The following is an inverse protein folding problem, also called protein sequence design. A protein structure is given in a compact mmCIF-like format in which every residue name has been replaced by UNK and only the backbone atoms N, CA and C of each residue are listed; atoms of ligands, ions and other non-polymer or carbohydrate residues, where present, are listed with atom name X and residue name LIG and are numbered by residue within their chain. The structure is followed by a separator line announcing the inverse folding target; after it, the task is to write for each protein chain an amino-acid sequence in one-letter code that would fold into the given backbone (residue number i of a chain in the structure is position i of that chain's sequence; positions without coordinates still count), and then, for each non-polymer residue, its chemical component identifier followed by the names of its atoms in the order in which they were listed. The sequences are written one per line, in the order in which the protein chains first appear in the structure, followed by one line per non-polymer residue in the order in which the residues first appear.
data_IF_117830318574
#
_entry.id   IF_117830318574
#
_cell.length_a   1.000
_cell.length_b   1.000
_cell.length_c   1.000
_cell.angle_alpha   90.00
_cell.angle_beta   90.00
_cell.angle_gamma   90.00
#
_symmetry.space_group_name_H-M   'P 1'
#
loop_
_entity.id
_entity.type
_entity.pdbx_description
1 polymer ?
#
# COMPACT_ATOMS: atom_id res chain seq x y z
N UNK A 1 10.83 -2.59 8.54
CA UNK A 1 10.52 -0.74 8.83
C UNK A 1 9.14 -0.93 7.71
N UNK A 2 8.48 -0.34 8.25
CA UNK A 2 6.76 0.09 7.85
C UNK A 2 7.11 0.55 6.23
N UNK A 3 6.02 -0.27 5.59
CA UNK A 3 6.30 0.49 4.13
C UNK A 3 5.63 1.93 3.95
N UNK A 4 5.45 3.15 4.79
CA UNK A 4 5.06 4.00 4.54
C UNK A 4 5.87 5.05 4.82
N UNK A 5 7.25 5.11 4.89
CA UNK A 5 7.89 6.65 4.19
C UNK A 5 7.28 6.90 2.96
N UNK A 6 7.58 8.31 3.18
CA UNK A 6 7.36 9.26 2.25
C UNK A 6 8.14 9.14 0.77
N UNK A 7 9.83 8.76 1.45
CA UNK A 7 10.71 7.77 0.45
C UNK A 7 10.28 6.47 -0.34
N UNK A 8 9.24 5.52 0.30
CA UNK A 8 8.92 4.20 -0.38
C UNK A 8 7.38 4.91 -1.62
N UNK A 9 6.45 5.75 -0.70
CA UNK A 9 5.70 6.56 -1.53
C UNK A 9 6.00 7.10 -2.79
N UNK A 10 7.56 7.33 -2.80
CA UNK A 10 8.16 8.40 -4.16
C UNK A 10 8.37 7.65 -4.78
N UNK A 11 9.01 6.32 -4.37
CA UNK A 11 9.54 5.00 -5.18
C UNK A 11 8.26 4.72 -6.34
N UNK A 12 7.13 4.21 -5.31
CA UNK A 12 5.89 4.13 -5.91
C UNK A 12 5.36 4.74 -7.15
N UNK A 13 5.24 6.12 -6.65
CA UNK A 13 4.97 7.25 -7.95
C UNK A 13 5.63 7.36 -8.77
N UNK A 14 7.26 6.95 -8.93
CA UNK A 14 8.26 7.15 -10.15
C UNK A 14 8.25 6.01 -10.90
N UNK A 15 7.30 5.08 -11.16
CA UNK A 15 7.21 3.92 -12.00
C UNK A 15 5.94 4.93 -12.83
N UNK A 16 5.11 5.57 -12.61
CA UNK A 16 3.87 6.01 -13.14
C UNK A 16 3.99 7.08 -14.24
N UNK A 17 4.81 7.81 -14.51
CA UNK A 17 5.10 9.53 -14.79
C UNK A 17 6.91 9.71 -15.67
N UNK A 18 6.59 8.83 -16.85
CA UNK A 18 7.42 8.99 -17.83
C UNK A 18 7.28 10.25 -18.62
N UNK A 19 6.47 11.13 -17.88
CA UNK A 19 6.48 12.51 -19.04
C UNK A 19 6.13 13.71 -18.38
N UNK A 20 6.90 14.91 -17.74
CA UNK A 20 7.27 16.45 -17.72
C UNK A 20 8.15 16.31 -17.17
N UNK A 21 8.77 17.13 -17.95
CA UNK A 21 10.01 18.26 -18.32
C UNK A 21 10.57 18.81 -17.20
N UNK A 22 12.22 18.97 -17.46
CA UNK A 22 13.16 19.67 -16.76
C UNK A 22 12.87 21.24 -16.64
N UNK A 23 13.70 21.34 -15.06
CA UNK A 23 14.10 22.85 -15.13
C UNK A 23 14.21 24.15 -14.99
N UNK A 24 14.65 24.80 -13.30
CA UNK A 24 14.40 26.07 -13.39
C UNK A 24 13.14 27.22 -13.04
N UNK A 25 12.71 27.26 -11.80
CA UNK A 25 12.01 28.33 -11.25
C UNK A 25 12.26 28.26 -10.03
N UNK A 26 12.80 28.69 -8.76
CA UNK A 26 12.66 29.02 -7.66
C UNK A 26 11.40 29.32 -6.74
N UNK A 27 10.56 28.65 -7.05
CA UNK A 27 8.94 29.58 -6.94
C UNK A 27 8.05 28.10 -7.03
N UNK A 28 8.08 27.48 -7.62
CA UNK A 28 6.74 26.11 -8.11
C UNK A 28 7.16 24.82 -7.00
N UNK A 29 7.40 24.28 -5.97
CA UNK A 29 7.54 23.52 -5.53
C UNK A 29 5.86 23.36 -4.14
N UNK A 30 5.03 22.80 -5.16
CA UNK A 30 3.85 22.77 -4.93
C UNK A 30 3.52 22.61 -3.32
N UNK A 31 2.37 23.31 -2.79
CA UNK A 31 2.34 23.63 -0.97
C UNK A 31 1.77 22.13 -0.78
N UNK A 32 1.63 20.87 -1.33
CA UNK A 32 1.03 19.62 -0.71
C UNK A 32 2.97 19.03 -0.50
N UNK A 33 3.74 19.33 -0.87
CA UNK A 33 5.55 18.94 -0.60
C UNK A 33 5.36 19.39 0.68
N UNK A 34 5.34 20.46 1.11
CA UNK A 34 5.73 21.34 2.52
C UNK A 34 4.87 20.89 3.62
N UNK A 35 4.04 20.13 3.42
CA UNK A 35 2.71 19.75 4.48
C UNK A 35 2.84 18.77 5.20
N UNK A 36 4.02 17.91 4.86
CA UNK A 36 4.98 17.08 5.75
C UNK A 36 6.23 16.96 5.77
N UNK A 37 7.20 18.28 6.03
CA UNK A 37 8.27 18.62 6.21
C UNK A 37 8.23 18.54 7.45
N UNK A 38 9.37 18.04 7.96
CA UNK A 38 9.65 17.54 9.68
C UNK A 38 11.29 18.03 9.72
N UNK A 39 11.50 18.84 11.06
CA UNK A 39 12.93 18.64 11.32
C UNK A 39 13.43 17.89 12.95
N UNK A 40 13.85 16.65 12.51
CA UNK A 40 14.57 16.09 13.87
C UNK A 40 15.35 17.56 14.83
N UNK A 41 14.74 17.64 15.89
CA UNK A 41 15.27 18.42 17.06
C UNK A 41 15.76 17.69 18.46
N UNK A 42 15.57 16.54 18.29
CA UNK A 42 15.89 15.66 19.13
C UNK A 42 15.57 14.43 19.11
N UNK A 43 16.55 13.30 19.71
CA UNK A 43 16.98 11.63 19.51
C UNK A 43 17.16 11.47 20.70
N UNK A 44 16.72 10.78 21.37
CA UNK A 44 16.59 9.79 22.30
C UNK A 44 17.12 8.42 22.19
N UNK A 45 18.28 8.18 22.86
CA UNK A 45 18.92 6.55 22.73
C UNK A 45 18.68 5.85 23.82
N UNK A 46 18.49 4.68 24.00
CA UNK A 46 18.63 3.71 25.21
C UNK A 46 19.57 2.50 25.03
N UNK A 47 20.80 2.31 25.68
CA UNK A 47 21.76 1.45 25.56
C UNK A 47 21.24 0.86 27.24
N UNK A 48 21.43 -0.69 26.77
CA UNK A 48 21.14 -2.13 27.39
C UNK A 48 19.73 -2.87 27.33
N UNK A 49 19.20 -3.48 28.09
CA UNK A 49 18.16 -4.11 28.04
C UNK A 49 16.35 -3.76 27.88
N UNK A 50 15.81 -4.73 28.06
CA UNK A 50 14.58 -4.32 28.10
C UNK A 50 13.95 -3.63 29.44
N UNK A 51 14.66 -4.47 30.30
CA UNK A 51 14.14 -3.92 31.64
C UNK A 51 14.91 -3.61 32.98
N UNK A 52 16.37 -2.76 32.35
CA UNK A 52 17.58 -1.97 32.72
C UNK A 52 18.64 -1.43 31.65
N UNK A 53 18.63 -0.26 31.44
CA UNK A 53 19.63 0.25 30.92
C UNK A 53 20.00 2.17 30.94
N UNK A 54 20.49 3.10 30.07
CA UNK A 54 20.79 3.85 30.26
C UNK A 54 20.38 5.03 28.97
N UNK A 55 19.52 5.94 29.24
CA UNK A 55 19.00 6.88 28.68
C UNK A 55 20.06 8.26 28.45
N UNK A 56 20.49 8.15 26.72
CA UNK A 56 20.96 9.50 26.98
C UNK A 56 20.27 10.51 25.36
N UNK A 57 20.59 11.77 25.28
CA UNK A 57 19.78 12.51 24.10
C UNK A 57 20.90 13.42 23.66
N UNK A 58 20.50 13.44 22.48
CA UNK A 58 20.79 14.71 21.52
C UNK A 58 19.90 15.38 21.18
N UNK A 59 20.36 16.57 21.26
CA UNK A 59 19.02 17.47 21.17
C UNK A 59 19.55 18.93 20.45
N UNK A 60 19.29 19.37 19.86
CA UNK A 60 19.55 20.84 18.79
C UNK A 60 19.34 21.50 19.60
N UNK A 61 19.79 22.45 19.82
CA UNK A 61 19.51 24.34 20.10
C UNK A 61 20.55 25.10 19.35
N UNK A 62 19.31 25.59 18.45
CA UNK A 62 19.68 26.66 16.90
C UNK A 62 20.44 25.51 15.93
N UNK A 63 21.19 26.04 15.63
CA UNK A 63 22.13 25.13 14.52
C UNK A 63 23.49 24.41 15.03
N UNK A 64 23.21 23.98 16.11
CA UNK A 64 24.62 23.19 17.13
C UNK A 64 23.96 22.21 18.09
N UNK A 65 24.45 20.85 17.85
CA UNK A 65 24.24 19.52 18.47
C UNK A 65 24.73 19.27 20.04
N UNK A 66 24.23 18.87 20.79
CA UNK A 66 24.47 18.56 21.99
C UNK A 66 24.17 17.26 22.56
N UNK A 67 24.78 16.81 22.74
CA UNK A 67 24.67 15.37 23.57
C UNK A 67 24.67 15.41 25.28
N UNK A 68 23.27 14.96 25.76
CA UNK A 68 22.98 15.29 26.76
C UNK A 68 23.16 13.81 27.53
N UNK A 69 23.85 14.11 29.00
CA UNK A 69 24.32 12.39 29.51
C UNK A 69 24.59 12.70 31.04
N UNK A 70 22.88 12.44 31.28
CA UNK A 70 22.57 12.57 32.81
C UNK A 70 23.49 14.45 33.03
N UNK A 71 23.87 14.60 34.07
CA UNK A 71 24.80 16.19 34.57
C UNK A 71 25.53 16.21 33.69
N UNK A 72 26.36 15.51 32.32
CA UNK A 72 27.40 16.06 31.30
C UNK A 72 26.62 16.48 30.77
N UNK A 73 27.12 17.51 29.92
CA UNK A 73 26.45 18.16 28.46
C UNK A 73 27.48 18.34 27.61
N UNK A 74 27.76 17.98 26.63
CA UNK A 74 28.95 18.21 25.42
C UNK A 74 28.41 18.43 24.34
N UNK A 75 29.58 19.25 23.78
CA UNK A 75 29.18 19.62 22.22
C UNK A 75 29.39 18.02 21.13
N UNK A 76 28.28 18.20 20.32
CA UNK A 76 28.32 17.14 19.31
C UNK A 76 27.75 17.35 17.38
N UNK A 77 28.01 16.90 17.05
CA UNK A 77 27.57 16.86 15.38
C UNK A 77 26.74 15.90 14.91
N UNK A 78 25.56 16.87 14.41
CA UNK A 78 24.30 16.26 13.58
C UNK A 78 24.82 14.64 12.68
N UNK A 79 25.63 14.33 12.59
CA UNK A 79 26.25 13.13 12.24
C UNK A 79 26.34 12.40 12.93
N UNK A 80 26.99 12.47 14.15
CA UNK A 80 26.53 11.55 15.67
C UNK A 80 25.78 11.27 15.91
N UNK A 81 24.53 12.38 15.78
CA UNK A 81 23.69 12.11 16.43
C UNK A 81 22.34 11.20 15.37
N UNK A 82 22.85 11.23 14.12
CA UNK A 82 22.33 10.32 13.13
C UNK A 82 22.82 9.10 12.86
N UNK A 83 24.19 8.71 13.77
CA UNK A 83 24.65 7.37 13.57
C UNK A 83 24.21 6.55 14.81
N UNK A 84 23.75 7.98 16.04
CA UNK A 84 23.14 6.86 17.27
C UNK A 84 21.79 5.69 17.07
N UNK A 85 22.06 5.50 18.04
CA UNK A 85 21.05 4.04 18.00
C UNK A 85 19.71 4.31 18.55
N UNK A 86 18.93 5.05 17.71
CA UNK A 86 17.83 6.06 18.35
C UNK A 86 16.53 4.94 18.46
N UNK A 87 16.50 5.61 19.59
CA UNK A 87 15.02 4.97 20.65
C UNK A 87 13.65 5.59 20.43
N UNK A 88 13.99 7.17 20.18
CA UNK A 88 12.87 7.50 20.76
C UNK A 88 12.92 9.10 19.24
N UNK A 89 12.70 9.38 18.88
CA UNK A 89 12.86 10.82 17.70
C UNK A 89 11.88 12.05 17.92
N UNK A 90 12.35 12.95 18.34
CA UNK A 90 11.01 14.07 18.13
C UNK A 90 11.68 15.24 16.77
N UNK A 91 10.03 15.23 16.19
CA UNK A 91 10.46 16.51 14.97
C UNK A 91 9.36 17.25 15.35
N UNK A 92 9.95 18.72 15.09
CA UNK A 92 9.09 20.05 14.82
C UNK A 92 8.44 20.22 13.66
N UNK A 93 7.18 20.06 12.90
CA UNK A 93 6.70 20.60 11.69
C UNK A 93 7.42 22.02 11.30
N UNK A 94 7.92 22.10 9.89
CA UNK A 94 7.93 23.29 9.57
C UNK A 94 7.36 24.24 9.46
N UNK A 95 6.22 24.33 8.56
CA UNK A 95 5.06 24.81 8.36
C UNK A 95 3.67 24.19 8.95
N UNK A 96 2.94 25.23 9.68
CA UNK A 96 1.74 25.08 10.26
C UNK A 96 0.90 25.49 9.76
N UNK A 97 1.07 24.71 8.18
CA UNK A 97 -0.20 24.80 7.32
C UNK A 97 -1.06 24.28 7.55
N UNK A 98 -2.29 24.51 8.36
CA UNK A 98 -3.50 24.09 8.45
C UNK A 98 -4.46 24.80 7.92
N UNK A 99 -4.56 24.54 6.86
CA UNK A 99 -5.93 24.52 6.20
C UNK A 99 -7.02 23.52 6.64
N UNK A 100 -8.09 24.39 7.45
CA UNK A 100 -9.50 23.46 7.48
C UNK A 100 -9.95 22.58 6.36
N UNK A 101 -10.17 21.08 6.84
CA UNK A 101 -10.87 19.96 5.89
C UNK A 101 -9.43 19.45 4.72
N UNK A 102 -8.11 19.47 5.41
CA UNK A 102 -7.09 18.24 4.46
C UNK A 102 -7.25 17.07 5.23
N UNK A 103 -7.81 16.48 4.30
CA UNK A 103 -7.74 14.62 4.88
C UNK A 103 -6.22 13.91 4.52
N UNK A 104 -5.78 13.77 5.76
CA UNK A 104 -3.90 13.29 5.80
C UNK A 104 -4.25 12.37 4.69
N UNK A 105 -2.78 12.57 3.47
CA UNK A 105 -2.68 11.59 2.83
C UNK A 105 -2.23 10.26 3.24
N UNK A 106 -2.35 9.70 4.25
CA UNK A 106 -2.36 8.33 4.70
C UNK A 106 -3.66 7.47 4.52
N UNK A 107 -5.04 8.70 4.96
CA UNK A 107 -6.72 7.97 5.02
C UNK A 107 -6.74 7.98 3.76
N UNK A 108 -6.31 8.69 2.84
CA UNK A 108 -6.60 8.84 1.36
C UNK A 108 -6.09 7.59 0.79
N UNK A 109 -4.80 6.99 0.65
CA UNK A 109 -4.47 5.89 -0.06
C UNK A 109 -4.77 4.99 0.19
N UNK A 110 -5.51 4.99 1.96
CA UNK A 110 -5.78 3.93 2.54
C UNK A 110 -7.30 3.61 1.67
N UNK A 111 -8.36 4.19 1.72
CA UNK A 111 -9.34 4.22 1.07
C UNK A 111 -9.62 4.25 -0.31
N UNK A 112 -8.10 4.73 -1.33
CA UNK A 112 -8.28 4.17 -2.50
C UNK A 112 -7.45 2.95 -2.97
N UNK A 113 -6.92 2.22 -1.77
CA UNK A 113 -6.25 0.94 -1.87
C UNK A 113 -7.92 -0.22 -1.74
N UNK A 114 -8.12 0.57 -0.41
CA UNK A 114 -9.50 -0.62 -0.50
C UNK A 114 -10.76 -0.52 -1.43
N UNK A 115 -10.60 0.49 -1.77
CA UNK A 115 -11.65 0.80 -3.46
C UNK A 115 -11.23 -0.43 -4.26
N UNK A 116 -9.53 0.13 -4.69
CA UNK A 116 -8.95 -0.98 -6.17
C UNK A 116 -9.22 -2.49 -5.32
N UNK A 117 -9.44 -2.83 -3.60
CA UNK A 117 -9.60 -4.38 -3.51
C UNK A 117 -10.68 -4.70 -3.70
N UNK A 118 -11.64 -3.53 -3.04
CA UNK A 118 -12.70 -4.27 -3.67
C UNK A 118 -13.47 -4.39 -5.31
N UNK A 119 -12.36 -3.37 -6.03
CA UNK A 119 -12.81 -3.70 -7.01
C UNK A 119 -12.22 -5.16 -7.81
N UNK A 120 -11.03 -5.47 -7.44
CA UNK A 120 -10.66 -6.82 -8.10
C UNK A 120 -11.37 -7.88 -7.53
N UNK A 121 -11.84 -8.07 -5.88
CA UNK A 121 -12.61 -9.18 -5.00
C UNK A 121 -14.06 -9.27 -6.70
N UNK A 122 -14.79 -7.63 -7.23
CA UNK A 122 -15.74 -7.98 -7.44
C UNK A 122 -15.60 -8.51 -8.96
N UNK A 123 -14.68 -8.36 -9.64
CA UNK A 123 -14.24 -8.79 -10.95
C UNK A 123 -13.91 -10.15 -10.66
N UNK A 124 -13.19 -10.55 -10.21
CA UNK A 124 -12.89 -12.42 -9.60
C UNK A 124 -14.10 -12.92 -9.38
N UNK A 125 -14.90 -12.17 -8.68
CA UNK A 125 -16.52 -13.12 -8.55
C UNK A 125 -17.18 -13.10 -9.81
N UNK A 126 -17.48 -11.83 -10.57
CA UNK A 126 -17.79 -11.81 -11.80
C UNK A 126 -17.74 -13.43 -13.02
N UNK A 127 -16.14 -12.50 -13.24
CA UNK A 127 -15.39 -13.97 -13.60
C UNK A 127 -15.98 -15.43 -13.53
N UNK A 128 -15.93 -15.49 -12.18
CA UNK A 128 -16.05 -16.91 -11.44
C UNK A 128 -17.60 -16.89 -12.25
N UNK A 129 -18.58 -16.34 -11.98
CA UNK A 129 -19.83 -16.22 -12.22
C UNK A 129 -20.38 -16.31 -13.66
N UNK A 130 -19.35 -16.24 -14.71
CA UNK A 130 -19.32 -16.30 -16.16
C UNK A 130 -19.41 -17.83 -16.35
N UNK A 131 -17.48 -18.44 -15.70
CA UNK A 131 -17.37 -19.84 -15.82
C UNK A 131 -18.45 -20.61 -15.40
N UNK A 132 -19.65 -20.46 -14.10
CA UNK A 132 -20.16 -21.77 -13.63
C UNK A 132 -21.21 -21.21 -14.61
N UNK A 133 -21.50 -20.37 -15.37
CA UNK A 133 -22.88 -19.76 -16.54
C UNK A 133 -22.45 -20.80 -17.79
N UNK A 134 -21.09 -20.58 -18.09
CA UNK A 134 -20.13 -21.53 -19.37
C UNK A 134 -20.33 -22.95 -18.95
N UNK A 135 -20.52 -23.31 -17.54
CA UNK A 135 -20.30 -24.67 -17.65
C UNK A 135 -21.37 -25.36 -17.46
N UNK A 136 -22.82 -24.39 -16.79
CA UNK A 136 -24.26 -25.19 -16.49
C UNK A 136 -24.40 -24.98 -18.22
N UNK A 137 -24.20 -24.44 -19.19
CA UNK A 137 -24.58 -24.18 -20.75
C UNK A 137 -24.17 -25.93 -21.27
N UNK A 138 -22.72 -25.85 -21.16
CA UNK A 138 -22.24 -27.65 -21.56
C UNK A 138 -22.91 -28.28 -21.15
N UNK A 139 -23.35 -28.25 -19.64
CA UNK A 139 -23.73 -29.53 -19.07
C UNK A 139 -25.20 -29.97 -19.95
N UNK A 140 -26.02 -28.72 -19.72
CA UNK A 140 -27.43 -28.56 -20.73
C UNK A 140 -27.48 -28.91 -22.40
N UNK A 141 -26.08 -28.60 -22.81
CA UNK A 141 -25.61 -29.33 -24.13
C UNK A 141 -25.21 -30.84 -24.30
N UNK A 142 -24.82 -31.47 -23.12
CA UNK A 142 -24.53 -32.63 -23.42
C UNK A 142 -25.83 -33.53 -23.29
N UNK A 143 -26.59 -33.14 -21.88
CA UNK A 143 -27.59 -32.94 -21.60
C UNK A 143 -28.74 -33.53 -23.09
N UNK A 144 -28.40 -32.39 -23.86
CA UNK A 144 -29.83 -32.49 -25.14
C UNK A 144 -29.07 -33.48 -25.71
N UNK A 145 -27.84 -33.87 -26.20
CA UNK A 145 -27.31 -34.53 -27.34
C UNK A 145 -27.47 -36.02 -26.60
N UNK A 146 -27.38 -36.37 -25.33
CA UNK A 146 -28.04 -37.58 -24.36
C UNK A 146 -29.45 -38.00 -24.96
N UNK A 147 -30.10 -37.11 -25.18
CA UNK A 147 -31.61 -37.37 -25.03
C UNK A 147 -31.98 -37.44 -26.38
N UNK A 148 -31.48 -36.51 -27.59
CA UNK A 148 -31.34 -36.59 -28.59
C UNK A 148 -30.96 -38.26 -29.54
N UNK A 149 -29.74 -38.89 -28.70
CA UNK A 149 -29.19 -40.18 -29.10
C UNK A 149 -30.21 -41.19 -28.50
N UNK A 150 -30.71 -40.88 -27.36
CA UNK A 150 -31.66 -42.22 -26.49
C UNK A 150 -33.20 -42.06 -27.22
N UNK A 151 -33.53 -41.08 -27.91
CA UNK A 151 -34.75 -40.73 -28.93
C UNK A 151 -34.09 -41.77 -30.70
N UNK A 152 -33.15 -41.24 -30.55
CA UNK A 152 -32.80 -42.20 -32.08
C UNK A 152 -32.60 -43.60 -31.50
N UNK A 153 -32.35 -43.72 -31.00
CA UNK A 153 -32.25 -45.53 -30.60
C UNK A 153 -33.23 -46.18 -30.20
N UNK A 154 -34.53 -45.22 -29.44
CA UNK A 154 -35.83 -46.01 -30.00
C UNK A 154 -36.60 -45.96 -31.16
N UNK A 155 -36.03 -44.66 -32.07
CA UNK A 155 -36.50 -44.86 -33.34
C UNK A 155 -36.23 -46.46 -34.27
N UNK A 156 -34.85 -46.53 -34.29
CA UNK A 156 -34.19 -47.52 -34.75
C UNK A 156 -34.52 -49.02 -34.34
N UNK A 157 -35.04 -48.89 -32.76
CA UNK A 157 -35.48 -50.07 -32.36
C UNK A 157 -37.26 -50.31 -32.53
N UNK A 158 -37.92 -49.17 -33.28
CA UNK A 158 -39.35 -49.36 -33.48
C UNK A 158 -39.23 -49.70 -34.57
N UNK A 159 -38.67 -49.00 -35.93
CA UNK A 159 -38.27 -49.44 -36.98
C UNK A 159 -37.83 -50.87 -37.17
N UNK A 160 -36.85 -51.42 -36.92
CA UNK A 160 -36.55 -53.01 -36.37
C UNK A 160 -37.86 -53.57 -36.29
N UNK A 161 -38.81 -53.51 -35.43
CA UNK A 161 -40.06 -54.46 -34.75
C UNK A 161 -40.81 -54.30 -35.89
N UNK A 162 -41.08 -52.86 -36.32
CA UNK A 162 -41.45 -52.69 -37.52
C UNK A 162 -41.24 -53.76 -38.87
N UNK A 163 -40.28 -54.19 -39.39
CA UNK A 163 -39.61 -54.76 -40.33
C UNK A 163 -39.73 -56.32 -39.98
N UNK A 164 -40.03 -56.59 -38.87
CA UNK A 164 -40.12 -57.94 -38.65
C UNK A 164 -41.81 -58.49 -38.47
N UNK A 165 -42.66 -57.80 -39.00
CA UNK A 165 -44.10 -58.26 -39.05
C UNK A 165 -43.93 -58.16 -40.51
#
# INVERSE_FOLDING_TARGET
MAPYTSSMMRELEKDDSSHYFKANDSAGLGYEDTLYEYELFAVINHDGHLDNGHYTNYARFKDEWFKFDDDKVTHSSLSACLQSSAYMLFYVKRHLNYKPNIVPSYIRMRETEAVREKARELEKEREKEREKERERERERERERERVEREREREKELEDALLATV
#
